data_IF_023833321037
#
_entry.id   IF_023833321037
#
_cell.length_a   1.000
_cell.length_b   1.000
_cell.length_c   1.000
_cell.angle_alpha   90.00
_cell.angle_beta   90.00
_cell.angle_gamma   90.00
#
_symmetry.space_group_name_H-M   'P 1'
#
loop_
_entity.id
_entity.type
_entity.pdbx_description
1 polymer ?
#
# COMPACT_ATOMS: atom_id res chain seq x y z
N UNK A 1 15.10 0.00 -8.05
CA UNK A 1 15.59 0.68 -7.22
C UNK A 1 16.29 1.67 -6.76
N UNK A 2 17.24 2.02 -7.78
CA UNK A 2 18.02 3.03 -7.90
C UNK A 2 17.02 4.18 -8.97
N UNK A 3 16.51 3.98 -9.78
CA UNK A 3 15.54 4.79 -10.30
C UNK A 3 14.68 5.64 -8.98
N UNK A 4 13.96 4.60 -8.51
CA UNK A 4 12.68 5.16 -7.69
C UNK A 4 13.26 5.81 -6.60
N UNK A 5 14.79 5.65 -6.29
CA UNK A 5 15.19 6.51 -5.30
C UNK A 5 15.84 7.95 -5.89
N UNK A 6 16.11 8.03 -7.43
CA UNK A 6 16.05 9.52 -7.98
C UNK A 6 15.23 9.95 -8.11
N UNK A 7 14.00 9.53 -8.34
CA UNK A 7 12.51 9.64 -8.58
C UNK A 7 11.59 10.15 -7.38
N UNK A 8 12.58 10.11 -6.06
CA UNK A 8 12.06 10.79 -4.46
C UNK A 8 11.23 10.37 -3.65
N UNK A 9 10.89 8.58 -4.20
CA UNK A 9 10.64 7.84 -3.56
C UNK A 9 11.02 7.37 -2.46
N UNK A 10 10.09 7.07 -1.39
CA UNK A 10 11.16 6.47 0.71
C UNK A 10 11.20 4.66 0.49
N UNK A 11 10.34 4.44 -0.43
CA UNK A 11 11.07 2.91 -0.06
C UNK A 11 10.33 1.68 -1.51
N UNK A 12 10.50 1.05 -1.66
CA UNK A 12 9.55 0.27 -2.20
C UNK A 12 9.11 -1.63 -1.63
N UNK A 13 8.09 -2.14 -2.30
CA UNK A 13 7.96 -3.72 -1.76
C UNK A 13 8.28 -4.30 -2.97
N UNK A 14 9.04 -5.71 -3.14
CA UNK A 14 9.34 -6.44 -4.24
C UNK A 14 8.72 -7.74 -3.82
N UNK A 15 7.98 -8.26 -4.45
CA UNK A 15 7.03 -9.82 -4.56
C UNK A 15 7.55 -11.23 -4.88
N UNK A 16 7.08 -12.24 -4.28
CA UNK A 16 7.92 -13.41 -4.60
C UNK A 16 7.01 -13.88 -5.92
N UNK A 17 5.95 -13.41 -6.48
CA UNK A 17 5.82 -13.92 -7.55
C UNK A 17 6.36 -13.81 -8.89
N UNK A 18 6.14 -15.12 -9.62
CA UNK A 18 6.66 -15.59 -11.06
C UNK A 18 5.98 -14.17 -11.82
N UNK A 19 6.80 -13.73 -12.98
CA UNK A 19 6.42 -12.91 -13.84
C UNK A 19 5.91 -13.65 -15.03
N UNK A 20 4.74 -13.09 -15.72
CA UNK A 20 3.77 -11.57 -14.93
C UNK A 20 3.18 -12.10 -13.45
N UNK A 21 3.12 -10.93 -12.76
CA UNK A 21 2.21 -11.29 -11.31
C UNK A 21 1.06 -11.58 -11.60
N UNK A 22 0.11 -12.35 -10.87
CA UNK A 22 -0.96 -12.78 -11.23
C UNK A 22 -2.09 -12.47 -9.83
N UNK A 23 -3.58 -12.09 -10.21
CA UNK A 23 -4.23 -12.03 -8.75
C UNK A 23 -5.30 -13.26 -8.62
N UNK A 24 -5.79 -13.54 -7.28
CA UNK A 24 -6.72 -14.86 -7.08
C UNK A 24 -6.00 -15.66 -7.07
N UNK A 25 -6.32 -17.25 -7.13
CA UNK A 25 -5.88 -18.37 -7.54
C UNK A 25 -4.71 -18.73 -8.24
N UNK A 26 -4.73 -18.11 -9.29
CA UNK A 26 -3.65 -17.95 -10.57
C UNK A 26 -2.11 -17.94 -9.91
N UNK A 27 -1.90 -17.19 -8.67
CA UNK A 27 -0.81 -16.86 -7.89
C UNK A 27 0.26 -18.02 -7.93
N UNK A 28 1.41 -17.87 -8.45
CA UNK A 28 2.61 -18.86 -8.50
C UNK A 28 4.26 -18.02 -7.58
N UNK A 29 4.40 -18.58 -6.49
CA UNK A 29 5.83 -17.94 -6.37
C UNK A 29 7.20 -18.32 -6.59
N UNK A 30 8.01 -17.65 -6.93
CA UNK A 30 9.42 -17.80 -6.96
C UNK A 30 10.10 -18.81 -5.85
N UNK A 31 11.20 -19.28 -6.07
CA UNK A 31 11.75 -19.90 -5.06
C UNK A 31 11.92 -19.13 -3.85
N UNK A 32 12.06 -19.57 -2.45
CA UNK A 32 13.03 -18.84 -1.68
C UNK A 32 14.60 -18.19 -2.01
N UNK A 33 15.24 -19.20 -2.14
CA UNK A 33 16.70 -18.06 -2.69
C UNK A 33 16.86 -18.01 -3.73
N UNK A 34 15.80 -17.78 -4.95
CA UNK A 34 15.74 -16.52 -5.90
C UNK A 34 15.05 -15.43 -5.51
N UNK A 35 13.87 -15.72 -4.81
CA UNK A 35 13.82 -13.78 -4.16
C UNK A 35 14.40 -13.51 -3.08
N UNK A 36 15.53 -14.20 -2.51
CA UNK A 36 16.23 -13.45 -1.29
C UNK A 36 17.51 -12.98 -2.37
N UNK A 37 17.81 -13.52 -3.49
CA UNK A 37 18.51 -13.61 -4.09
C UNK A 37 18.13 -11.93 -4.85
N UNK A 38 17.13 -11.77 -5.44
CA UNK A 38 16.58 -10.40 -5.68
C UNK A 38 16.54 -9.32 -4.25
N UNK A 39 15.97 -9.66 -3.56
CA UNK A 39 16.44 -8.63 -2.06
C UNK A 39 17.54 -8.35 -1.67
N UNK A 40 18.34 -8.75 -2.13
CA UNK A 40 20.10 -8.84 -1.46
C UNK A 40 20.65 -7.77 -2.91
N UNK A 41 20.12 -8.07 -4.01
CA UNK A 41 20.22 -6.79 -5.07
C UNK A 41 19.98 -5.41 -4.68
N UNK A 42 18.33 -5.33 -4.64
CA UNK A 42 18.05 -3.96 -4.32
C UNK A 42 18.29 -3.69 -3.11
N UNK A 43 18.77 -4.42 -1.57
CA UNK A 43 19.76 -4.18 -0.72
C UNK A 43 21.34 -3.07 -0.58
N UNK A 44 22.17 -4.21 -1.92
CA UNK A 44 22.92 -3.61 -2.57
C UNK A 44 22.72 -2.26 -2.74
N UNK A 45 21.71 -2.24 -3.94
CA UNK A 45 20.87 -0.90 -4.77
C UNK A 45 20.88 0.52 -3.56
N UNK A 46 20.34 -0.02 -2.42
CA UNK A 46 20.31 0.64 -1.12
C UNK A 46 21.52 1.24 -0.91
N UNK A 47 21.60 0.54 0.13
CA UNK A 47 22.99 1.05 0.78
C UNK A 47 23.84 1.31 -0.20
N UNK A 48 24.32 1.78 -1.38
CA UNK A 48 24.71 2.61 -2.30
C UNK A 48 24.58 3.93 -2.44
N UNK A 49 22.98 3.93 -2.87
CA UNK A 49 22.82 5.27 -2.83
C UNK A 49 21.86 6.40 -1.39
N UNK A 50 20.87 5.28 -0.60
CA UNK A 50 20.46 5.77 -0.02
C UNK A 50 20.29 4.81 1.22
N UNK A 51 20.77 4.54 2.47
CA UNK A 51 20.64 3.63 3.56
C UNK A 51 19.79 4.14 3.83
N UNK A 52 18.62 5.08 3.97
CA UNK A 52 17.35 5.40 4.42
C UNK A 52 16.15 5.01 3.59
N UNK A 53 15.99 4.47 2.76
CA UNK A 53 15.54 4.14 1.68
C UNK A 53 14.93 2.69 1.81
N UNK A 54 13.66 2.61 2.28
CA UNK A 54 12.81 1.41 2.86
C UNK A 54 12.76 0.41 2.20
N UNK A 55 13.00 -1.10 2.10
CA UNK A 55 12.67 -2.46 0.92
C UNK A 55 12.34 -3.29 2.07
N UNK A 56 11.02 -3.67 1.11
CA UNK A 56 10.41 -4.17 2.07
C UNK A 56 9.75 -5.51 1.05
N UNK A 57 10.05 -6.74 1.83
CA UNK A 57 9.88 -7.89 1.19
C UNK A 57 8.43 -8.49 1.38
N UNK A 58 7.39 -8.53 0.23
CA UNK A 58 6.12 -8.93 -0.13
C UNK A 58 6.03 -10.92 -0.21
N UNK A 59 5.66 -11.30 0.87
CA UNK A 59 4.89 -12.74 0.53
C UNK A 59 3.67 -12.92 0.01
N UNK A 60 3.69 -13.11 -1.11
CA UNK A 60 2.39 -13.51 -1.88
C UNK A 60 1.62 -15.24 -2.32
N UNK A 61 2.56 -16.03 -1.23
CA UNK A 61 2.14 -17.03 -0.91
C UNK A 61 0.79 -17.52 -0.35
N UNK A 62 0.49 -16.66 0.49
CA UNK A 62 -1.18 -17.14 1.31
C UNK A 62 -2.11 -16.75 0.20
N UNK A 63 -1.78 -16.18 -1.30
CA UNK A 63 -2.68 -16.28 -1.66
C UNK A 63 -2.64 -17.47 -3.09
N UNK A 64 -2.00 -18.45 -2.99
CA UNK A 64 -1.60 -19.50 -3.60
C UNK A 64 -2.48 -20.62 -3.02
N UNK A 65 -3.23 -21.53 -4.04
CA UNK A 65 -3.87 -22.44 -3.54
C UNK A 65 -2.98 -23.79 -2.43
N UNK A 66 -3.78 -24.19 -1.55
CA UNK A 66 -3.02 -25.26 -0.84
C UNK A 66 -1.47 -24.53 0.04
N UNK A 67 -1.21 -23.38 0.05
CA UNK A 67 -0.15 -22.87 0.44
C UNK A 67 -0.32 -22.89 2.20
N UNK A 68 0.42 -23.38 3.23
CA UNK A 68 0.24 -23.62 4.37
C UNK A 68 0.39 -22.28 5.26
N UNK A 69 0.09 -21.95 6.11
CA UNK A 69 0.78 -20.95 6.79
C UNK A 69 2.10 -20.75 7.36
N UNK A 70 2.84 -21.95 7.48
CA UNK A 70 4.08 -22.70 7.85
C UNK A 70 5.19 -22.03 6.61
N UNK A 71 4.37 -22.97 5.32
CA UNK A 71 5.42 -22.36 4.61
C UNK A 71 5.73 -20.63 4.38
N UNK A 72 4.49 -20.08 4.18
CA UNK A 72 4.37 -18.62 4.60
C UNK A 72 5.16 -17.77 5.37
N UNK A 73 5.68 -18.32 6.48
CA UNK A 73 6.57 -18.12 7.28
C UNK A 73 7.56 -18.31 7.40
N UNK A 74 7.94 -19.25 6.91
CA UNK A 74 9.77 -19.78 6.08
C UNK A 74 9.96 -18.49 5.59
N UNK A 75 9.20 -18.51 3.97
CA UNK A 75 9.31 -17.08 3.30
C UNK A 75 9.78 -15.88 4.33
N UNK A 76 8.90 -15.57 4.95
CA UNK A 76 8.68 -14.19 5.34
C UNK A 76 10.04 -14.06 6.34
N UNK A 77 10.05 -15.43 7.22
CA UNK A 77 11.61 -15.13 7.79
C UNK A 77 12.66 -15.31 7.42
N UNK A 78 13.24 -16.13 5.84
CA UNK A 78 14.16 -16.38 5.23
C UNK A 78 14.26 -15.28 4.49
N UNK A 79 13.52 -14.26 4.02
CA UNK A 79 13.67 -12.88 3.25
C UNK A 79 14.22 -11.54 4.74
N UNK A 80 13.94 -11.59 5.60
CA UNK A 80 14.38 -10.78 7.17
C UNK A 80 16.19 -11.26 6.97
N UNK A 81 16.15 -12.28 7.28
CA UNK A 81 17.16 -13.26 8.07
C UNK A 81 18.65 -13.09 7.09
N UNK A 82 18.39 -13.63 5.48
CA UNK A 82 19.08 -14.27 5.03
C UNK A 82 19.30 -12.99 3.73
N UNK A 83 18.11 -11.54 3.63
CA UNK A 83 18.33 -10.89 2.54
C UNK A 83 18.77 -9.46 3.78
N UNK A 84 18.24 -9.13 4.50
CA UNK A 84 18.32 -8.21 5.32
C UNK A 84 17.17 -7.04 5.51
N UNK A 85 15.95 -7.41 4.78
CA UNK A 85 15.16 -6.23 4.60
C UNK A 85 14.82 -5.83 5.31
N UNK A 86 13.92 -4.43 5.18
CA UNK A 86 13.75 -3.81 6.67
C UNK A 86 12.50 -3.84 6.91
N UNK A 87 11.60 -4.12 6.13
CA UNK A 87 9.95 -4.73 6.21
C UNK A 87 9.99 -6.13 5.83
N UNK A 88 9.12 -6.88 6.19
CA UNK A 88 8.47 -8.11 5.38
C UNK A 88 6.79 -7.66 5.37
N UNK A 89 6.23 -7.95 4.68
CA UNK A 89 4.78 -8.19 4.20
C UNK A 89 4.08 -9.51 3.77
N UNK A 90 3.73 -10.16 4.96
CA UNK A 90 2.49 -11.36 4.58
C UNK A 90 1.22 -11.06 4.08
N UNK A 91 1.09 -11.44 2.86
CA UNK A 91 -0.16 -10.86 2.29
C UNK A 91 -1.25 -12.33 1.74
N UNK A 92 -2.65 -12.17 2.14
CA UNK A 92 -3.79 -13.02 2.10
C UNK A 92 -3.56 -13.82 3.31
N UNK A 93 -3.21 -14.02 4.43
CA UNK A 93 -3.12 -14.33 5.55
C UNK A 93 -4.97 -14.97 5.95
N UNK A 94 -5.23 -15.46 6.24
CA UNK A 94 -7.21 -16.34 6.41
C UNK A 94 -7.42 -15.23 7.40
N UNK A 95 -6.60 -15.61 8.52
CA UNK A 95 -7.82 -15.16 10.16
C UNK A 95 -6.49 -14.13 11.05
N UNK A 96 -7.53 -13.62 11.33
CA UNK A 96 -6.53 -12.54 12.25
C UNK A 96 -6.09 -13.01 13.39
N UNK A 97 -6.30 -14.45 13.93
CA UNK A 97 -4.82 -15.26 14.56
C UNK A 97 -3.41 -15.66 13.92
N UNK A 98 -3.79 -15.68 12.77
CA UNK A 98 -2.66 -15.65 11.88
C UNK A 98 -1.73 -14.48 11.49
N UNK A 99 -2.71 -13.21 11.60
CA UNK A 99 -1.97 -12.54 11.19
C UNK A 99 -0.88 -11.70 12.29
N UNK A 100 -1.55 -11.98 13.88
CA UNK A 100 -1.40 -11.97 14.66
C UNK A 100 0.18 -12.47 14.87
N UNK A 101 -0.37 -14.07 14.96
CA UNK A 101 0.93 -14.78 15.11
C UNK A 101 1.90 -14.50 14.29
N UNK A 102 1.52 -14.25 12.88
CA UNK A 102 2.86 -14.00 11.86
C UNK A 102 3.75 -12.13 12.67
N UNK A 103 3.08 -11.45 12.69
CA UNK A 103 3.63 -10.42 13.45
C UNK A 103 5.00 -10.99 14.60
N UNK A 104 4.25 -11.65 15.10
CA UNK A 104 5.25 -12.05 16.54
C UNK A 104 6.38 -13.31 15.92
N UNK A 105 6.17 -13.64 14.95
CA UNK A 105 7.46 -15.02 14.19
C UNK A 105 8.24 -14.32 13.22
N UNK A 106 7.71 -13.61 12.45
CA UNK A 106 8.29 -12.86 11.70
C UNK A 106 9.74 -11.48 12.39
N UNK A 107 10.51 -11.62 12.14
CA UNK A 107 11.66 -11.04 12.29
C UNK A 107 11.84 -9.69 12.27
N UNK A 108 11.87 -8.47 13.04
CA UNK A 108 11.51 -7.38 12.92
C UNK A 108 10.36 -6.68 12.44
N UNK A 109 10.58 -5.39 11.72
CA UNK A 109 9.15 -4.88 11.36
C UNK A 109 7.78 -5.60 10.36
N UNK A 110 6.81 -5.67 10.85
CA UNK A 110 6.00 -6.95 9.73
C UNK A 110 4.57 -5.55 9.27
N UNK A 111 4.76 -5.13 7.91
CA UNK A 111 3.44 -4.72 7.67
C UNK A 111 2.43 -5.52 6.91
N UNK A 112 1.51 -6.12 7.60
CA UNK A 112 0.83 -7.66 7.04
C UNK A 112 -0.39 -6.58 5.66
N UNK A 113 -0.85 -7.18 4.92
CA UNK A 113 -1.52 -7.25 3.61
C UNK A 113 -2.78 -7.60 3.99
N UNK A 114 -3.83 -7.20 4.19
CA UNK A 114 -4.82 -7.55 4.67
C UNK A 114 -6.62 -7.74 3.77
N UNK A 115 -6.41 -7.93 2.40
CA UNK A 115 -7.31 -8.21 1.80
C UNK A 115 -8.46 -8.50 1.66
N UNK A 116 -8.89 -9.68 2.47
CA UNK A 116 -9.89 -10.36 2.52
C UNK A 116 -10.72 -10.94 4.18
N UNK A 117 -10.32 -9.88 5.32
CA UNK A 117 -10.79 -10.21 6.45
C UNK A 117 -12.18 -9.24 6.49
N UNK A 118 -13.15 -10.05 6.98
CA UNK A 118 -14.44 -9.74 7.39
C UNK A 118 -14.55 -9.76 8.67
N UNK A 119 -15.21 -8.93 9.44
CA UNK A 119 -15.31 -7.62 9.55
C UNK A 119 -13.12 -7.13 9.67
N UNK A 120 -13.07 -5.83 9.13
CA UNK A 120 -11.73 -5.43 9.08
C UNK A 120 -11.26 -5.24 10.45
N UNK A 121 -9.49 -5.82 10.68
CA UNK A 121 -9.71 -5.44 12.69
C UNK A 121 -9.33 -3.61 12.27
N UNK A 122 -9.21 -3.47 13.43
CA UNK A 122 -9.43 -1.63 13.61
C UNK A 122 -7.63 -1.19 13.51
N UNK A 123 -7.48 0.34 13.66
CA UNK A 123 -6.20 0.77 13.63
C UNK A 123 -5.43 0.15 14.72
N UNK A 124 -6.27 0.44 15.71
CA UNK A 124 -6.30 0.19 17.37
C UNK A 124 -5.67 -1.44 17.42
N UNK A 125 -6.38 -2.36 16.92
CA UNK A 125 -6.44 -3.99 17.18
C UNK A 125 -5.06 -4.09 16.26
N UNK A 126 -4.65 -3.49 14.85
CA UNK A 126 -3.40 -3.27 14.15
C UNK A 126 -2.20 -3.34 15.21
N UNK A 127 -2.15 -1.68 15.53
CA UNK A 127 -1.41 -1.07 16.78
C UNK A 127 -1.01 -2.44 17.65
N UNK A 128 -1.74 -2.69 18.43
CA UNK A 128 -1.99 -3.70 19.86
C UNK A 128 -1.78 -5.27 19.07
N UNK A 129 -1.98 -5.31 17.86
CA UNK A 129 -0.61 -6.60 17.33
C UNK A 129 0.33 -6.30 16.89
N UNK A 130 1.27 -5.26 17.10
CA UNK A 130 2.64 -4.51 16.38
C UNK A 130 2.80 -4.80 15.59
N UNK A 131 1.16 -4.46 14.43
CA UNK A 131 2.10 -4.07 13.17
C UNK A 131 2.84 -2.73 13.21
N UNK A 132 3.96 -3.07 11.94
CA UNK A 132 4.66 -1.62 12.07
C UNK A 132 4.41 -0.51 11.28
N UNK A 133 2.91 -1.06 10.38
CA UNK A 133 2.21 0.16 9.71
C UNK A 133 0.87 -0.42 9.37
N UNK A 134 -0.39 0.13 9.24
CA UNK A 134 -1.60 0.03 8.42
C UNK A 134 -1.59 0.12 7.26
N UNK A 135 -1.87 -1.08 6.37
CA UNK A 135 -1.60 -0.63 4.49
C UNK A 135 -3.10 -0.75 4.28
N UNK A 136 -3.54 0.59 3.33
CA UNK A 136 -4.96 0.13 2.65
C UNK A 136 -4.63 0.84 1.24
N UNK A 137 -3.97 -0.27 0.72
CA UNK A 137 -3.68 0.19 -0.99
C UNK A 137 -4.13 0.74 -1.69
N UNK A 138 -5.42 0.87 -1.64
CA UNK A 138 -7.16 1.52 -2.33
C UNK A 138 -7.85 1.95 -1.72
N UNK A 139 -7.34 2.51 -0.59
CA UNK A 139 -8.51 3.41 0.27
C UNK A 139 -9.65 3.98 -0.26
N UNK A 140 -8.23 5.08 -0.87
CA UNK A 140 -9.20 6.17 -1.25
C UNK A 140 -10.14 6.03 -2.92
N UNK A 141 -9.75 4.59 -3.61
CA UNK A 141 -9.90 4.48 -4.75
C UNK A 141 -11.37 3.67 -4.70
N UNK A 142 -11.37 2.65 -3.84
CA UNK A 142 -12.75 2.57 -3.21
C UNK A 142 -13.70 3.14 -2.95
N UNK A 143 -13.85 4.31 -1.91
CA UNK A 143 -14.65 5.53 -1.35
C UNK A 143 -14.74 5.94 -3.00
N UNK A 144 -14.06 6.34 -3.94
CA UNK A 144 -13.97 7.14 -5.15
C UNK A 144 -14.87 6.35 -5.90
N UNK A 145 -14.78 4.93 -6.18
CA UNK A 145 -15.20 4.30 -7.01
C UNK A 145 -16.59 4.27 -6.95
N UNK A 146 -17.04 3.58 -5.78
CA UNK A 146 -18.61 3.94 -5.43
C UNK A 146 -19.43 5.04 -5.69
N UNK A 147 -19.02 6.50 -5.45
CA UNK A 147 -19.64 7.51 -5.78
C UNK A 147 -19.75 7.45 -6.89
N UNK A 148 -18.56 7.42 -8.06
CA UNK A 148 -18.22 7.91 -9.55
C UNK A 148 -19.28 7.01 -9.62
N UNK A 149 -19.41 6.00 -9.53
CA UNK A 149 -20.28 4.73 -9.91
C UNK A 149 -22.04 5.71 -9.93
N UNK A 150 -22.41 6.00 -8.74
CA UNK A 150 -23.69 6.13 -8.19
C UNK A 150 -23.83 7.59 -8.87
N UNK A 151 -22.97 8.40 -9.11
CA UNK A 151 -23.31 9.59 -9.75
C UNK A 151 -23.69 10.02 -10.95
N UNK A 152 -22.69 9.02 -12.10
CA UNK A 152 -22.79 8.41 -13.60
C UNK A 152 -23.81 7.88 -13.83
N UNK A 153 -24.45 6.82 -12.86
CA UNK A 153 -25.79 5.75 -12.93
C UNK A 153 -26.95 7.14 -13.10
N UNK A 154 -26.74 8.20 -12.17
CA UNK A 154 -27.91 9.06 -11.68
C UNK A 154 -27.89 10.42 -12.91
N UNK A 155 -26.36 10.73 -13.32
CA UNK A 155 -26.46 11.54 -14.33
C UNK A 155 -26.44 10.86 -15.94
N UNK A 156 -26.70 9.52 -16.42
CA UNK A 156 -27.86 9.73 -17.24
C UNK A 156 -29.16 9.37 -17.21
N UNK A 157 -29.73 9.67 -15.49
CA UNK A 157 -31.15 9.52 -16.02
C UNK A 157 -31.90 11.33 -16.12
N UNK A 158 -30.76 12.28 -14.87
CA UNK A 158 -31.16 13.55 -14.54
C UNK A 158 -30.28 14.76 -15.26
N UNK A 159 -29.40 13.82 -15.82
CA UNK A 159 -28.19 15.27 -16.27
C UNK A 159 -27.94 16.08 -15.29
N UNK A 160 -27.63 17.22 -15.90
CA UNK A 160 -26.91 17.98 -14.50
C UNK A 160 -27.90 18.60 -13.99
N UNK A 161 -29.16 18.36 -13.60
CA UNK A 161 -29.71 18.24 -12.36
C UNK A 161 -28.73 17.41 -11.15
N UNK A 162 -28.69 16.37 -11.39
CA UNK A 162 -27.57 15.41 -10.45
C UNK A 162 -26.23 16.32 -10.10
N UNK A 163 -25.74 16.97 -11.08
CA UNK A 163 -24.79 17.86 -11.31
C UNK A 163 -24.37 18.72 -9.84
N UNK A 164 -25.58 19.48 -10.34
CA UNK A 164 -26.11 20.80 -9.52
C UNK A 164 -26.45 20.08 -7.86
N UNK A 165 -26.87 19.17 -7.90
CA UNK A 165 -27.13 18.98 -6.43
C UNK A 165 -25.93 17.84 -5.95
N UNK A 166 -25.44 17.49 -6.36
CA UNK A 166 -24.17 16.92 -6.03
C UNK A 166 -22.78 18.17 -5.33
N UNK A 167 -22.93 19.23 -6.25
CA UNK A 167 -22.78 20.59 -5.45
C UNK A 167 -23.03 21.30 -4.46
N UNK A 168 -24.39 20.93 -4.54
CA UNK A 168 -24.93 21.55 -3.03
C UNK A 168 -24.87 20.53 -1.68
N UNK A 169 -24.68 18.94 -2.10
CA UNK A 169 -24.43 18.28 -1.20
C UNK A 169 -22.74 18.45 -0.92
N UNK A 170 -21.96 19.05 -1.71
CA UNK A 170 -20.79 19.35 -1.39
C UNK A 170 -20.13 20.68 -0.39
N UNK A 171 -21.25 21.44 -0.42
CA UNK A 171 -20.94 22.14 0.71
C UNK A 171 -21.70 22.09 2.18
N UNK A 172 -22.22 21.23 2.28
CA UNK A 172 -23.03 19.94 3.54
C UNK A 172 -21.98 19.72 4.34
N UNK A 173 -20.79 19.37 3.77
CA UNK A 173 -19.98 18.46 3.98
C UNK A 173 -18.95 19.16 5.34
N UNK A 174 -18.84 18.92 6.66
CA UNK A 174 -18.18 19.37 7.88
C UNK A 174 -16.83 19.70 7.52
N UNK A 175 -15.88 18.78 6.13
CA UNK A 175 -14.62 19.30 5.66
C UNK A 175 -14.73 20.44 4.89
N UNK A 176 -15.66 21.27 4.23
CA UNK A 176 -15.90 21.87 3.15
C UNK A 176 -15.55 21.41 2.11
N UNK A 177 -16.10 22.08 1.00
CA UNK A 177 -15.88 21.91 -0.61
C UNK A 177 -14.44 21.91 -0.93
N UNK A 178 -14.13 20.37 -1.73
CA UNK A 178 -12.74 19.91 -2.14
C UNK A 178 -12.88 21.09 -3.20
N UNK A 179 -11.02 22.04 -3.45
CA UNK A 179 -11.35 22.70 -4.40
C UNK A 179 -9.37 23.07 -4.84
N UNK A 180 -9.17 22.74 -5.65
CA UNK A 180 -8.06 23.01 -6.25
C UNK A 180 -7.04 24.19 -5.55
N UNK A 181 -7.67 25.12 -5.40
CA UNK A 181 -6.64 26.12 -4.12
C UNK A 181 -6.58 26.07 -3.21
N UNK A 182 -7.25 25.24 -2.62
CA UNK A 182 -7.09 24.39 -1.32
C UNK A 182 -6.22 22.99 -1.44
N UNK A 183 -6.14 22.36 -2.06
CA UNK A 183 -5.54 21.06 -2.42
C UNK A 183 -4.04 21.54 -2.78
N UNK A 184 -3.83 22.78 -3.65
CA UNK A 184 -2.30 22.79 -4.07
C UNK A 184 -1.61 24.14 -3.15
N UNK A 185 -2.19 24.30 -2.58
CA UNK A 185 -1.95 25.45 -2.03
C UNK A 185 -1.92 26.89 -2.40
N UNK A 186 -2.51 27.04 -3.06
CA UNK A 186 -2.54 28.43 -4.15
C UNK A 186 -2.01 29.52 -3.37
N UNK A 187 -1.80 29.52 -2.00
CA UNK A 187 -1.64 30.94 -1.01
C UNK A 187 0.49 30.85 -1.00
N UNK A 188 0.65 29.53 -1.05
CA UNK A 188 1.81 29.49 -1.13
C UNK A 188 2.09 30.16 -2.27
N UNK A 189 1.81 29.48 -3.66
CA UNK A 189 1.90 29.96 -4.90
C UNK A 189 2.30 31.32 -4.98
N UNK A 190 1.43 32.08 -4.97
CA UNK A 190 1.24 33.42 -4.86
C UNK A 190 2.54 34.11 -3.92
N UNK A 191 2.74 33.84 -2.86
CA UNK A 191 3.44 33.95 -2.08
C UNK A 191 4.88 33.81 -2.61
N UNK A 192 5.53 33.53 -3.30
CA UNK A 192 6.70 32.79 -3.88
C UNK A 192 6.56 33.43 -5.20
N UNK A 193 5.19 33.47 -5.97
CA UNK A 193 5.23 34.62 -6.99
C UNK A 193 5.75 36.48 -6.70
N UNK A 194 4.84 36.29 -5.86
CA UNK A 194 5.19 37.73 -4.89
C UNK A 194 7.19 38.34 -5.00
N UNK A 195 7.49 37.13 -4.22
CA UNK A 195 9.19 37.52 -3.60
C UNK A 195 9.73 37.24 -4.69
N UNK A 196 8.98 36.46 -5.94
CA UNK A 196 10.73 36.40 -6.98
C UNK A 196 10.21 37.16 -8.67
N UNK A 197 8.98 37.21 -8.69
CA UNK A 197 8.27 38.12 -10.00
C UNK A 197 8.07 39.23 -9.40
N UNK A 198 8.80 40.07 -9.11
CA UNK A 198 9.14 41.52 -9.15
C UNK A 198 9.39 42.24 -10.06
N UNK A 199 8.46 43.53 -10.95
CA UNK A 199 9.24 43.80 -12.30
C UNK A 199 10.21 44.86 -11.96
#
# INVERSE_FOLDING_TARGET
VREYIQAGVAGVHIEDQTFPPKSGPRRRCISIKEMVGKLRAAMDAKMELDADFVIMARCDLGGVPGATFAEIIERCCAYKTEAGVDVVCPNNLRTWDEIKEAIQRIPGPVVPLIPNLQPYPSLEEQQAAGAAAAWFPALTTVAGLQANWDFLHDFRVRGTQAFDELRTQATRSAWGVASNGRILDEHHMREMEAKYLTD
#
